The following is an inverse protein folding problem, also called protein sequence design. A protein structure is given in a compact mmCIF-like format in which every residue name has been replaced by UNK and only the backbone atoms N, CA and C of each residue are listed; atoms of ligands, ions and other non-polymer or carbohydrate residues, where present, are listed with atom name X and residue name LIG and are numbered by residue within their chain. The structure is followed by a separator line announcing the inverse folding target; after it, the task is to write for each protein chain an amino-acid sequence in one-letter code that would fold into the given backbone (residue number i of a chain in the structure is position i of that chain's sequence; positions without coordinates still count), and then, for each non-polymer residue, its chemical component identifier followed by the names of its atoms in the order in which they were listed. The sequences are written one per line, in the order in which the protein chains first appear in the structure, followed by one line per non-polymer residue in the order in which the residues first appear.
data_IF_389113641063
#
_entry.id   IF_389113641063
#
_cell.length_a   1.000
_cell.length_b   1.000
_cell.length_c   1.000
_cell.angle_alpha   90.00
_cell.angle_beta   90.00
_cell.angle_gamma   90.00
#
_symmetry.space_group_name_H-M   'P 1'
#
loop_
_entity.id
_entity.type
_entity.pdbx_description
1 polymer ?
#
# COMPACT_ATOMS: atom_id res chain seq x y z
N UNK A 1 -36.15 -17.92 38.38
CA UNK A 1 -35.47 -18.77 37.77
C UNK A 1 -35.40 -17.48 36.46
N UNK A 2 -34.12 -16.86 36.44
CA UNK A 2 -33.83 -15.60 35.66
C UNK A 2 -32.34 -16.23 34.43
N UNK A 3 -33.47 -16.72 32.95
CA UNK A 3 -32.61 -16.60 32.10
C UNK A 3 -31.33 -15.87 31.25
N UNK A 4 -30.48 -16.02 31.81
CA UNK A 4 -29.17 -15.02 31.21
C UNK A 4 -29.02 -14.79 29.81
N UNK A 5 -29.59 -14.03 29.16
CA UNK A 5 -29.50 -13.97 28.08
C UNK A 5 -27.36 -13.77 27.41
N UNK A 6 -26.96 -14.48 26.66
CA UNK A 6 -25.40 -14.32 26.45
C UNK A 6 -25.87 -13.39 25.36
N UNK A 7 -25.35 -12.33 25.56
CA UNK A 7 -24.70 -11.81 24.27
C UNK A 7 -23.59 -11.88 23.65
N UNK A 8 -23.56 -11.85 22.48
CA UNK A 8 -22.55 -12.19 21.51
C UNK A 8 -21.62 -10.78 21.57
N UNK A 9 -20.26 -10.97 21.64
CA UNK A 9 -20.12 -9.50 21.26
C UNK A 9 -19.48 -9.56 20.04
N UNK A 10 -19.53 -8.19 19.24
CA UNK A 10 -19.45 -7.80 18.14
C UNK A 10 -17.91 -8.70 17.36
N UNK A 11 -17.61 -9.35 16.82
CA UNK A 11 -16.43 -9.85 16.42
C UNK A 11 -15.67 -8.88 16.00
N UNK A 12 -14.51 -8.19 16.68
CA UNK A 12 -13.27 -6.97 16.47
C UNK A 12 -13.29 -7.18 15.00
N UNK A 13 -13.32 -5.71 13.84
CA UNK A 13 -13.67 -6.00 12.54
C UNK A 13 -12.06 -5.65 12.39
N UNK A 14 -11.39 -7.23 12.02
CA UNK A 14 -10.53 -7.21 11.11
C UNK A 14 -10.00 -6.26 10.23
N UNK A 15 -8.85 -5.43 10.44
CA UNK A 15 -8.46 -4.20 9.91
C UNK A 15 -8.78 -4.77 7.94
N UNK A 16 -9.91 -3.98 7.79
CA UNK A 16 -10.50 -3.78 6.64
C UNK A 16 -9.07 -3.91 5.38
N UNK A 17 -8.77 -4.96 4.45
CA UNK A 17 -8.04 -5.19 3.08
C UNK A 17 -8.07 -3.75 2.80
N UNK A 18 -7.03 -3.19 2.32
CA UNK A 18 -7.13 -1.10 2.52
C UNK A 18 -6.63 -1.25 0.91
N UNK A 19 -7.07 -2.25 -0.13
CA UNK A 19 -7.42 -2.03 -1.43
C UNK A 19 -8.46 -2.98 -2.05
N UNK A 20 -9.39 -2.84 -2.67
CA UNK A 20 -9.74 -4.26 -4.12
C UNK A 20 -9.41 -3.98 -4.98
N UNK A 21 -8.84 -5.67 -5.29
CA UNK A 21 -8.77 -5.81 -6.97
C UNK A 21 -9.80 -6.98 -7.76
N UNK A 22 -9.88 -6.86 -8.89
CA UNK A 22 -10.50 -8.13 -9.95
C UNK A 22 -9.71 -8.07 -11.19
N UNK A 23 -9.51 -8.94 -11.15
CA UNK A 23 -9.09 -9.96 -12.48
C UNK A 23 -7.58 -9.48 -12.22
N UNK A 24 -6.88 -9.25 -10.88
CA UNK A 24 -5.88 -9.12 -10.87
C UNK A 24 -5.23 -7.80 -10.90
N UNK A 25 -5.70 -6.96 -12.12
CA UNK A 25 -4.92 -5.37 -12.61
C UNK A 25 -6.32 -4.37 -12.84
N UNK A 26 -7.61 -4.70 -12.26
CA UNK A 26 -8.66 -3.76 -12.07
C UNK A 26 -8.38 -3.25 -10.49
N UNK A 27 -8.46 -2.16 -10.05
CA UNK A 27 -8.38 -2.15 -8.87
C UNK A 27 -9.42 -0.88 -8.54
N UNK A 28 -9.80 -0.91 -7.21
CA UNK A 28 -10.43 0.88 -6.53
C UNK A 28 -9.83 1.88 -6.98
N UNK A 29 -10.63 3.11 -7.14
CA UNK A 29 -9.83 4.53 -7.10
C UNK A 29 -8.66 4.75 -6.54
N UNK A 30 -8.77 4.49 -5.46
CA UNK A 30 -7.81 5.07 -4.41
C UNK A 30 -6.85 4.27 -4.42
N UNK A 31 -6.26 2.67 -4.68
CA UNK A 31 -5.12 2.07 -4.96
C UNK A 31 -4.96 2.39 -6.19
N UNK A 32 -5.69 2.64 -7.62
CA UNK A 32 -5.37 3.00 -8.95
C UNK A 32 -4.25 4.68 -8.67
N UNK A 33 -4.92 5.53 -7.49
CA UNK A 33 -4.23 6.75 -7.18
C UNK A 33 -2.90 6.59 -6.81
N UNK A 34 -2.87 5.39 -6.20
CA UNK A 34 -1.24 4.75 -5.14
C UNK A 34 -0.88 4.42 -5.94
N UNK A 35 -0.85 3.68 -7.30
CA UNK A 35 0.20 3.17 -8.31
C UNK A 35 0.41 4.72 -9.42
N UNK A 36 -0.62 5.41 -9.58
CA UNK A 36 -0.18 6.65 -10.26
C UNK A 36 0.92 7.42 -9.21
N UNK A 37 0.67 7.64 -7.76
CA UNK A 37 1.94 8.24 -7.20
C UNK A 37 3.15 7.35 -7.54
N UNK A 38 3.01 6.03 -7.34
CA UNK A 38 4.76 5.14 -7.52
C UNK A 38 5.04 5.72 -9.17
N UNK A 39 3.98 5.82 -10.01
CA UNK A 39 4.78 5.67 -11.23
C UNK A 39 5.45 7.74 -11.73
N UNK A 40 4.56 8.15 -10.69
CA UNK A 40 5.27 9.89 -10.74
C UNK A 40 6.12 10.42 -10.30
N UNK A 41 6.66 9.72 -9.04
CA UNK A 41 7.82 9.81 -8.11
C UNK A 41 8.92 8.53 -9.39
N UNK A 42 8.56 8.15 -9.71
CA UNK A 42 9.58 7.20 -10.54
C UNK A 42 10.25 6.20 -9.16
N UNK A 43 9.64 5.23 -7.98
CA UNK A 43 10.09 4.84 -6.94
C UNK A 43 10.64 3.34 -8.05
N UNK A 44 9.89 3.39 -8.94
CA UNK A 44 10.87 1.89 -9.39
C UNK A 44 11.89 1.96 -9.59
N UNK A 45 12.91 3.39 -10.17
CA UNK A 45 14.19 3.53 -10.30
C UNK A 45 15.18 2.85 -8.67
N UNK A 46 14.92 2.71 -7.76
CA UNK A 46 15.24 2.17 -7.04
C UNK A 46 14.96 0.88 -6.43
N UNK A 47 13.51 0.81 -6.32
CA UNK A 47 13.08 -0.41 -5.97
C UNK A 47 12.42 -1.48 -6.94
N UNK A 48 12.54 -1.29 -7.79
CA UNK A 48 12.49 -2.46 -8.95
C UNK A 48 11.22 -2.22 -9.42
N UNK A 49 10.90 -2.11 -10.93
CA UNK A 49 9.59 -1.93 -11.80
C UNK A 49 8.26 -2.78 -11.35
N UNK A 50 8.58 -3.95 -10.81
CA UNK A 50 7.42 -4.89 -10.34
C UNK A 50 7.86 -5.14 -8.91
N UNK A 51 8.75 -3.80 -8.53
CA UNK A 51 8.61 -4.34 -6.55
C UNK A 51 9.47 -5.08 -6.04
N UNK A 52 10.50 -5.68 -6.97
CA UNK A 52 11.13 -6.91 -6.98
C UNK A 52 12.62 -6.58 -6.24
N UNK A 53 12.76 -5.14 -5.95
CA UNK A 53 13.92 -4.82 -5.53
C UNK A 53 14.89 -4.33 -6.65
N UNK A 54 15.83 -3.65 -6.13
CA UNK A 54 17.12 -3.22 -6.99
C UNK A 54 18.44 -2.50 -6.55
N UNK A 55 18.98 -1.13 -6.12
CA UNK A 55 19.51 -0.62 -5.23
C UNK A 55 18.54 -0.32 -3.97
N UNK A 56 17.10 0.17 -3.76
CA UNK A 56 16.49 -0.23 -2.23
C UNK A 56 16.07 -1.35 -2.38
N UNK A 57 15.67 -2.00 -1.20
CA UNK A 57 15.10 -3.35 -0.90
C UNK A 57 13.58 -3.79 -1.79
N UNK A 58 13.49 -4.85 -1.66
CA UNK A 58 11.75 -5.76 -2.46
C UNK A 58 11.21 -5.50 -1.68
N UNK A 59 9.99 -4.51 -2.30
CA UNK A 59 8.89 -4.00 -1.41
C UNK A 59 7.77 -5.05 -0.97
N UNK A 60 7.98 -5.71 -2.11
CA UNK A 60 6.69 -7.34 -2.49
C UNK A 60 7.25 -7.77 -0.93
N UNK A 61 8.35 -8.06 -0.49
CA UNK A 61 8.55 -8.74 0.72
C UNK A 61 8.72 -7.61 2.03
N UNK A 62 8.95 -6.63 1.94
CA UNK A 62 8.82 -5.77 3.04
C UNK A 62 7.95 -5.20 4.06
N UNK A 63 6.85 -4.81 2.67
CA UNK A 63 5.47 -4.87 3.18
C UNK A 63 4.59 -5.71 3.63
N UNK A 64 5.21 -7.32 3.92
CA UNK A 64 4.64 -7.86 4.60
C UNK A 64 4.33 -7.58 6.24
N UNK A 65 5.77 -7.10 6.97
CA UNK A 65 5.88 -6.91 7.80
C UNK A 65 5.76 -5.38 8.34
N UNK A 66 5.51 -4.61 7.37
CA UNK A 66 5.69 -2.97 7.58
C UNK A 66 4.26 -2.85 7.90
N UNK A 67 3.88 -2.26 8.84
CA UNK A 67 2.45 -1.90 9.30
C UNK A 67 2.42 0.25 8.49
N UNK A 68 1.15 0.59 8.40
CA UNK A 68 0.54 1.80 7.72
C UNK A 68 1.30 3.01 8.25
N UNK A 69 2.05 3.04 9.98
CA UNK A 69 2.61 3.69 10.18
C UNK A 69 4.10 3.94 9.88
N UNK A 70 4.49 3.00 10.09
CA UNK A 70 6.18 3.29 9.39
C UNK A 70 6.18 3.25 8.11
N UNK A 71 5.28 2.70 7.44
CA UNK A 71 5.32 2.69 5.92
C UNK A 71 5.32 4.59 5.67
N UNK A 72 4.33 5.06 6.38
CA UNK A 72 4.20 6.65 6.06
C UNK A 72 5.43 7.57 6.71
N UNK A 73 5.72 7.22 7.66
CA UNK A 73 7.01 7.72 8.25
C UNK A 73 8.32 7.21 7.85
N UNK A 74 8.23 6.32 7.20
CA UNK A 74 9.76 5.54 6.19
C UNK A 74 9.48 6.65 4.89
N UNK A 75 8.48 6.76 4.42
CA UNK A 75 8.15 7.39 2.79
C UNK A 75 8.65 8.78 3.05
N UNK A 76 7.72 9.62 4.03
CA UNK A 76 7.67 10.87 4.65
C UNK A 76 8.79 11.40 4.90
N UNK A 77 9.44 10.66 5.77
CA UNK A 77 10.86 10.67 6.62
C UNK A 77 12.09 10.66 5.54
N UNK A 78 11.89 9.94 4.59
CA UNK A 78 13.17 8.92 4.24
C UNK A 78 13.70 8.03 4.84
N UNK A 79 14.61 7.47 4.68
CA UNK A 79 16.21 6.81 5.03
C UNK A 79 17.51 7.34 4.42
N UNK A 80 17.33 8.79 4.57
CA UNK A 80 19.07 9.53 3.40
C UNK A 80 20.21 8.99 3.85
N UNK A 81 20.49 8.23 5.23
CA UNK A 81 21.94 7.62 5.17
C UNK A 81 21.92 6.11 4.28
N UNK A 82 20.86 5.91 3.62
CA UNK A 82 20.44 4.68 2.79
C UNK A 82 20.71 5.12 1.60
N UNK A 83 20.35 6.54 1.02
CA UNK A 83 19.96 6.91 -0.28
C UNK A 83 18.49 6.94 -0.34
N UNK A 84 17.67 6.90 0.72
CA UNK A 84 15.86 7.20 0.00
C UNK A 84 15.48 8.55 0.55
N UNK A 85 15.47 9.20 -0.51
CA UNK A 85 14.93 10.62 0.29
C UNK A 85 14.02 10.50 0.80
N UNK A 86 13.38 11.75 1.82
CA UNK A 86 12.16 12.19 2.00
C UNK A 86 11.26 12.78 0.96
N UNK A 87 9.93 12.08 1.18
CA UNK A 87 8.83 12.70 0.17
C UNK A 87 7.74 14.25 0.67
N UNK A 88 7.89 14.11 2.31
CA UNK A 88 7.02 15.38 3.00
C UNK A 88 6.76 16.29 2.34
N UNK A 89 8.01 17.21 1.34
CA UNK A 89 7.80 18.41 0.29
C UNK A 89 6.76 17.95 -0.93
N UNK A 90 6.33 16.85 -1.15
CA UNK A 90 5.42 16.55 -2.08
C UNK A 90 4.38 16.15 -2.19
N UNK A 91 3.23 17.30 -2.49
CA UNK A 91 2.01 17.27 -1.90
C UNK A 91 1.00 16.00 -3.03
N UNK A 92 2.17 15.64 -4.25
CA UNK A 92 1.14 14.52 -4.74
C UNK A 92 1.89 13.58 -3.77
N UNK A 93 2.73 12.95 -3.08
CA UNK A 93 2.71 11.80 -2.33
C UNK A 93 1.96 11.83 -0.96
N UNK A 94 2.02 13.59 0.06
CA UNK A 94 1.21 13.22 0.84
C UNK A 94 -0.23 13.16 0.60
N UNK A 95 -0.37 13.93 -0.23
CA UNK A 95 -2.25 13.08 -0.32
C UNK A 95 -2.22 11.73 -0.83
N UNK A 96 -1.52 11.42 -1.13
CA UNK A 96 -1.88 9.82 -1.52
C UNK A 96 -1.04 8.99 -0.75
N UNK A 97 -0.67 9.35 0.27
CA UNK A 97 0.24 8.36 1.02
C UNK A 97 -0.10 7.01 1.36
N UNK A 98 -1.59 6.94 1.95
CA UNK A 98 -2.08 5.97 2.25
C UNK A 98 -2.72 4.75 0.67
N UNK A 99 -3.18 5.48 -0.11
CA UNK A 99 -2.91 4.75 -0.93
C UNK A 99 -2.33 4.05 -1.77
N UNK A 100 -1.16 5.00 -1.32
CA UNK A 100 0.85 4.51 -2.36
C UNK A 100 0.79 3.20 -1.13
N UNK A 101 0.36 2.91 -0.47
CA UNK A 101 0.40 2.41 0.98
C UNK A 101 -0.63 0.58 0.33
N UNK A 102 -2.26 1.35 0.40
CA UNK A 102 -2.93 0.63 -0.26
C UNK A 102 -2.20 -0.32 -1.85
N UNK A 103 -2.29 0.75 -2.64
CA UNK A 103 -0.89 -0.62 -3.93
C UNK A 103 0.08 -1.34 -3.45
N UNK A 104 0.89 -0.73 -2.53
CA UNK A 104 2.03 -1.35 -2.34
C UNK A 104 1.86 -3.02 -1.47
N UNK A 105 0.33 -2.47 -0.31
CA UNK A 105 0.36 -3.68 0.43
C UNK A 105 -0.19 -4.65 -0.64
N UNK A 106 -1.52 -4.69 -1.46
CA UNK A 106 -1.89 -5.27 -2.50
C UNK A 106 -1.06 -6.12 -3.68
N UNK A 107 0.42 -5.23 -3.88
CA UNK A 107 1.30 -5.97 -4.27
C UNK A 107 2.15 -6.75 -3.97
N UNK A 108 2.45 -6.40 -2.21
CA UNK A 108 3.50 -7.71 -1.17
C UNK A 108 1.96 -8.51 -0.74
N UNK A 109 1.11 -8.91 -0.81
CA UNK A 109 0.17 -9.33 -0.78
C UNK A 109 -0.35 -10.29 -1.80
N UNK A 110 0.51 -10.20 -3.09
CA UNK A 110 0.46 -10.81 -4.27
C UNK A 110 -1.15 -11.09 -4.80
N UNK A 111 -2.08 -10.03 -4.23
CA UNK A 111 -3.46 -9.73 -4.98
C UNK A 111 -3.42 -8.71 -6.18
N UNK A 112 -2.77 -8.04 -6.41
CA UNK A 112 -2.32 -7.06 -7.18
C UNK A 112 -1.28 -7.65 -8.72
N UNK A 113 -1.40 -7.93 -9.57
CA UNK A 113 -0.38 -8.19 -11.03
C UNK A 113 0.26 -6.95 -11.16
N UNK A 114 1.90 -6.93 -11.35
CA UNK A 114 2.79 -6.20 -12.21
C UNK A 114 2.15 -5.38 -13.32
N UNK A 115 2.68 -4.45 -13.39
CA UNK A 115 2.23 -3.84 -14.47
C UNK A 115 1.40 -2.60 -14.40
N UNK A 116 0.57 -2.36 -16.06
CA UNK A 116 -0.71 -1.04 -15.64
C UNK A 116 -1.74 -1.60 -15.11
N UNK A 117 -2.12 -0.57 -13.99
CA UNK A 117 -3.56 -0.54 -13.46
C UNK A 117 -4.70 -0.32 -14.37
N UNK A 118 -5.75 -0.45 -14.38
CA UNK A 118 -6.84 0.21 -14.29
C UNK A 118 -8.02 0.27 -12.91
N UNK A 119 -8.94 1.36 -13.18
CA UNK A 119 -9.60 1.17 -12.63
C UNK A 119 -11.11 0.23 -12.37
N UNK A 120 -11.74 -0.23 -11.61
CA UNK A 120 -12.66 -2.00 -11.27
C UNK A 120 -13.71 -0.69 -11.70
N UNK A 121 -14.87 -0.98 -12.85
CA UNK A 121 -16.32 -0.72 -12.80
C UNK A 121 -15.86 0.51 -13.65
N UNK A 122 -14.98 0.20 -14.19
CA UNK A 122 -14.82 1.47 -15.83
C UNK A 122 -14.45 1.19 -16.67
#
# INVERSE_FOLDING_TARGET
MALAMCMAAPAALADATPYQVVDGNKVDAQTLSGWRTWRALACERCHGAQQEGAVGPALTASMKGLSKEDFRKTVLQGRVDKGMPNFDGSKQVVDNIDNLYAYLKGRSDGAIAPGKLQEAGK
#
